data_IF_902302770675
#
_entry.id   IF_902302770675
#
_cell.length_a   1.000
_cell.length_b   1.000
_cell.length_c   1.000
_cell.angle_alpha   90.00
_cell.angle_beta   90.00
_cell.angle_gamma   90.00
#
_symmetry.space_group_name_H-M   'P 1'
#
loop_
_entity.id
_entity.type
_entity.pdbx_description
1 polymer ?
#
# COMPACT_ATOMS: atom_id res chain seq x y z
N UNK A 1 -47.73 0.51 -11.78
CA UNK A 1 -47.80 2.23 -11.48
C UNK A 1 -46.63 2.09 -10.28
N UNK A 2 -46.10 2.95 -10.33
CA UNK A 2 -45.51 3.43 -9.30
C UNK A 2 -45.50 4.60 -8.43
N UNK A 3 -45.70 4.80 -7.43
CA UNK A 3 -46.05 5.92 -6.05
C UNK A 3 -44.53 6.25 -5.95
N UNK A 4 -44.36 7.93 -6.30
CA UNK A 4 -43.51 8.75 -5.62
C UNK A 4 -42.99 8.21 -3.60
N UNK A 5 -42.11 8.18 -3.46
CA UNK A 5 -41.74 7.90 -2.15
C UNK A 5 -41.76 9.31 -1.43
N UNK A 6 -41.28 10.50 -1.79
CA UNK A 6 -41.19 11.44 -1.77
C UNK A 6 -42.55 12.39 -1.38
N UNK A 7 -43.26 12.53 -2.42
CA UNK A 7 -44.54 13.64 -3.30
C UNK A 7 -46.10 12.73 -3.26
N UNK A 8 -46.04 11.02 -3.05
CA UNK A 8 -46.86 10.58 -3.27
C UNK A 8 -47.68 10.96 -4.64
N UNK A 9 -46.87 11.32 -5.63
CA UNK A 9 -47.15 11.04 -7.04
C UNK A 9 -47.30 10.14 -7.68
N UNK A 10 -48.27 9.60 -8.53
CA UNK A 10 -48.43 8.49 -9.34
C UNK A 10 -47.21 8.80 -10.48
N UNK A 11 -46.55 7.50 -10.81
CA UNK A 11 -45.87 7.60 -12.35
C UNK A 11 -45.77 6.27 -12.77
N UNK A 12 -45.65 6.65 -13.93
CA UNK A 12 -44.92 4.98 -15.01
C UNK A 12 -44.24 4.12 -14.45
N UNK A 13 -43.95 2.91 -14.01
CA UNK A 13 -43.57 2.01 -13.43
C UNK A 13 -41.72 2.35 -14.37
N UNK A 14 -42.07 2.40 -15.71
CA UNK A 14 -40.53 2.67 -16.20
C UNK A 14 -39.77 4.56 -15.95
N UNK A 15 -40.85 4.73 -15.53
CA UNK A 15 -40.35 6.47 -15.32
C UNK A 15 -39.13 6.48 -14.54
N UNK A 16 -38.03 7.39 -15.22
CA UNK A 16 -36.42 7.17 -14.52
C UNK A 16 -36.71 8.59 -13.39
N UNK A 17 -37.69 9.39 -13.80
CA UNK A 17 -38.03 10.89 -12.43
C UNK A 17 -39.27 10.52 -11.75
N UNK A 18 -39.73 11.21 -11.31
CA UNK A 18 -41.13 11.70 -10.80
C UNK A 18 -41.13 13.12 -11.52
N UNK A 19 -42.52 13.22 -12.30
CA UNK A 19 -43.05 14.11 -12.84
C UNK A 19 -43.66 15.24 -11.96
N UNK A 20 -44.02 14.84 -10.84
CA UNK A 20 -43.97 15.98 -9.62
C UNK A 20 -42.50 17.15 -9.14
N UNK A 21 -41.81 16.34 -8.59
CA UNK A 21 -40.76 16.34 -7.83
C UNK A 21 -39.28 16.47 -8.34
N UNK A 22 -38.80 15.45 -9.78
CA UNK A 22 -38.04 15.57 -10.07
C UNK A 22 -37.00 14.89 -10.11
N UNK A 23 -37.43 14.02 -8.49
CA UNK A 23 -36.35 13.01 -8.19
C UNK A 23 -36.74 11.76 -8.35
N UNK A 24 -35.43 11.35 -8.70
CA UNK A 24 -35.20 9.47 -9.06
C UNK A 24 -35.97 8.71 -7.91
N UNK A 25 -36.55 8.03 -8.89
CA UNK A 25 -37.51 6.95 -8.76
C UNK A 25 -36.57 5.44 -8.56
N UNK A 26 -36.87 4.97 -7.68
CA UNK A 26 -36.21 3.62 -6.74
C UNK A 26 -36.50 2.43 -7.64
N UNK A 27 -37.92 1.99 -8.25
CA UNK A 27 -37.81 1.15 -9.17
C UNK A 27 -37.48 0.73 -10.32
N UNK A 28 -36.31 1.31 -10.70
CA UNK A 28 -35.49 1.06 -11.88
C UNK A 28 -34.97 -0.24 -11.16
N UNK A 29 -35.18 -1.15 -10.34
CA UNK A 29 -34.27 -2.09 -10.96
C UNK A 29 -34.69 -2.70 -12.33
N UNK A 30 -34.33 -2.63 -13.38
CA UNK A 30 -34.51 -3.39 -14.18
C UNK A 30 -34.56 -5.11 -14.26
N UNK A 31 -35.68 -5.34 -14.08
CA UNK A 31 -36.19 -6.70 -13.89
C UNK A 31 -36.38 -7.48 -15.58
N UNK A 32 -34.67 -7.40 -16.09
CA UNK A 32 -34.53 -7.81 -17.78
C UNK A 32 -33.68 -7.72 -17.92
N UNK A 33 -33.32 -8.16 -16.75
CA UNK A 33 -31.66 -9.38 -17.11
C UNK A 33 -31.73 -10.21 -17.52
N UNK A 34 -31.96 -10.71 -18.80
CA UNK A 34 -32.90 -12.37 -18.71
C UNK A 34 -31.80 -13.02 -18.26
N UNK A 35 -32.03 -13.76 -17.09
CA UNK A 35 -31.02 -15.04 -16.73
C UNK A 35 -30.42 -15.70 -17.74
N UNK A 36 -29.31 -15.47 -18.50
CA UNK A 36 -28.56 -15.87 -19.49
C UNK A 36 -27.85 -16.69 -18.32
N UNK A 37 -27.11 -17.63 -18.59
CA UNK A 37 -26.97 -19.09 -18.13
C UNK A 37 -26.38 -18.77 -16.75
N UNK A 38 -26.51 -18.99 -15.51
CA UNK A 38 -26.05 -18.12 -14.28
C UNK A 38 -24.17 -18.62 -14.33
N UNK A 39 -23.79 -17.28 -14.54
CA UNK A 39 -22.23 -17.17 -14.61
C UNK A 39 -21.65 -18.14 -13.20
N UNK A 40 -21.08 -19.10 -13.70
CA UNK A 40 -21.09 -20.34 -12.27
C UNK A 40 -19.71 -18.91 -11.83
N UNK A 41 -20.10 -18.98 -10.67
CA UNK A 41 -19.48 -17.92 -9.86
C UNK A 41 -18.19 -18.61 -9.75
N UNK A 42 -17.14 -17.70 -10.66
CA UNK A 42 -16.13 -17.82 -10.70
C UNK A 42 -15.49 -17.70 -9.01
N UNK A 43 -14.70 -18.89 -8.97
CA UNK A 43 -14.10 -19.27 -8.00
C UNK A 43 -12.93 -18.10 -7.30
N UNK A 44 -13.34 -16.66 -6.39
CA UNK A 44 -12.27 -15.87 -5.92
C UNK A 44 -10.99 -16.40 -6.02
N UNK A 45 -10.12 -16.13 -6.77
CA UNK A 45 -8.45 -16.43 -6.68
C UNK A 45 -8.16 -15.11 -5.63
N UNK A 46 -7.31 -16.02 -4.50
CA UNK A 46 -6.45 -15.12 -3.38
C UNK A 46 -5.64 -14.29 -4.67
N UNK A 47 -5.71 -13.08 -4.05
CA UNK A 47 -4.52 -11.76 -4.37
C UNK A 47 -3.70 -12.06 -4.78
N UNK A 48 -2.90 -12.59 -6.06
CA UNK A 48 -1.12 -12.97 -6.00
C UNK A 48 -0.40 -11.78 -5.62
N UNK A 49 0.28 -11.72 -4.45
CA UNK A 49 1.30 -10.82 -4.58
C UNK A 49 2.21 -10.14 -5.47
N UNK A 50 1.70 -8.84 -5.99
CA UNK A 50 2.77 -8.45 -6.99
C UNK A 50 3.88 -9.02 -7.31
N UNK A 51 4.26 -9.23 -8.39
CA UNK A 51 6.07 -9.37 -8.70
C UNK A 51 7.05 -8.10 -8.21
N UNK A 52 6.59 -6.75 -8.22
CA UNK A 52 7.23 -5.36 -7.81
C UNK A 52 7.54 -5.46 -5.95
N UNK A 53 7.01 -6.66 -5.26
CA UNK A 53 7.48 -6.76 -4.20
C UNK A 53 8.62 -6.69 -4.15
N UNK A 54 9.40 -7.87 -4.85
CA UNK A 54 10.90 -8.81 -4.65
C UNK A 54 11.87 -7.36 -5.51
N UNK A 55 11.85 -6.44 -6.38
CA UNK A 55 12.14 -5.81 -7.01
C UNK A 55 12.32 -4.25 -6.16
N UNK A 56 11.39 -3.72 -4.85
CA UNK A 56 11.39 -2.87 -4.39
C UNK A 56 12.39 -3.19 -2.77
N UNK A 57 12.39 -4.67 -2.45
CA UNK A 57 13.22 -5.25 -1.64
C UNK A 57 14.70 -5.09 -2.11
N UNK A 58 15.19 -5.43 -3.44
CA UNK A 58 16.09 -5.61 -3.73
C UNK A 58 16.88 -3.68 -3.75
N UNK A 59 16.19 -3.23 -4.05
CA UNK A 59 16.72 -1.48 -4.21
C UNK A 59 16.93 -1.08 -2.73
N UNK A 60 15.73 -1.52 -2.04
CA UNK A 60 16.49 -1.16 -0.48
C UNK A 60 17.41 -1.61 0.10
N UNK A 61 17.61 -3.08 -0.22
CA UNK A 61 18.98 -4.11 0.13
C UNK A 61 20.24 -3.22 -0.15
N UNK A 62 20.39 -2.39 -1.01
CA UNK A 62 21.40 -1.93 -2.65
C UNK A 62 21.47 -0.08 -1.42
N UNK A 63 20.51 0.16 -1.31
CA UNK A 63 20.68 1.57 -0.47
C UNK A 63 21.10 1.32 0.85
N UNK A 64 20.52 0.32 1.76
CA UNK A 64 21.42 0.18 2.99
C UNK A 64 22.55 -0.28 2.72
N UNK A 65 23.05 -1.14 1.61
CA UNK A 65 24.57 -1.51 1.58
C UNK A 65 25.68 0.03 1.55
N UNK A 66 24.62 0.90 0.56
CA UNK A 66 25.71 2.09 0.68
C UNK A 66 25.67 3.00 1.89
N UNK A 67 24.44 3.18 2.53
CA UNK A 67 24.37 3.88 3.64
C UNK A 67 25.50 2.74 5.00
N UNK A 68 25.52 2.11 4.82
CA UNK A 68 26.37 1.20 5.90
C UNK A 68 27.71 1.41 5.50
N UNK A 69 28.20 1.28 4.37
CA UNK A 69 29.74 1.68 3.74
C UNK A 69 30.36 3.02 4.13
N UNK A 70 29.18 4.22 4.23
CA UNK A 70 29.39 5.03 4.16
C UNK A 70 29.47 5.56 5.83
N UNK A 71 28.82 5.20 6.32
CA UNK A 71 28.90 5.01 7.76
C UNK A 71 30.06 4.48 8.39
N UNK A 72 30.94 3.27 7.93
CA UNK A 72 32.06 2.98 8.50
C UNK A 72 32.95 3.77 7.86
N UNK A 73 32.92 4.37 6.52
CA UNK A 73 33.87 5.00 6.54
C UNK A 73 33.99 6.57 6.81
N UNK A 74 33.11 6.87 7.18
CA UNK A 74 32.83 8.41 8.15
C UNK A 74 32.89 8.02 9.58
N UNK A 75 32.61 6.92 10.20
CA UNK A 75 33.18 6.36 11.67
C UNK A 75 34.82 6.26 11.84
N UNK A 76 35.73 5.31 10.16
CA UNK A 76 36.87 5.27 10.38
C UNK A 76 37.83 6.98 10.28
N UNK A 77 37.15 7.59 9.44
CA UNK A 77 37.71 9.46 8.84
C UNK A 77 37.51 10.14 10.28
N UNK A 78 36.48 9.63 10.99
CA UNK A 78 36.06 10.64 12.62
C UNK A 78 36.88 9.73 13.74
N UNK A 79 37.54 8.29 13.71
CA UNK A 79 38.69 7.84 14.80
C UNK A 79 39.96 8.55 13.76
N UNK A 80 40.28 9.05 12.64
CA UNK A 80 41.53 9.57 12.21
C UNK A 80 41.98 10.78 12.82
N UNK A 81 40.56 11.39 13.01
CA UNK A 81 40.73 13.19 13.60
C UNK A 81 41.35 12.95 14.97
N UNK A 82 42.86 13.37 15.22
CA UNK A 82 42.47 13.19 16.70
C UNK A 82 42.18 14.36 17.43
N UNK A 83 40.64 14.19 17.87
CA UNK A 83 40.55 15.00 18.74
C UNK A 83 41.37 14.49 20.24
N UNK A 84 42.33 14.87 20.92
CA UNK A 84 42.61 15.42 22.11
C UNK A 84 43.39 14.02 22.89
N UNK A 85 44.60 13.94 22.90
CA UNK A 85 45.25 12.97 24.09
C UNK A 85 44.68 12.44 25.04
N UNK A 86 43.37 11.94 25.17
CA UNK A 86 42.60 11.44 26.51
C UNK A 86 41.21 10.92 26.17
N UNK A 87 40.84 11.53 25.03
CA UNK A 87 39.27 11.08 24.69
C UNK A 87 38.78 9.98 23.69
N UNK A 88 39.24 9.26 23.50
CA UNK A 88 39.82 7.83 22.57
C UNK A 88 37.84 7.37 23.13
N UNK A 89 36.89 8.04 21.99
CA UNK A 89 35.45 7.34 21.70
C UNK A 89 35.73 6.03 21.27
N UNK A 90 35.87 4.71 22.34
CA UNK A 90 36.07 3.64 21.80
C UNK A 90 34.41 3.03 21.13
N UNK A 91 33.41 3.33 21.88
CA UNK A 91 31.98 3.04 21.82
C UNK A 91 31.48 3.36 20.49
N UNK A 92 31.92 4.29 19.53
CA UNK A 92 32.18 4.72 18.28
C UNK A 92 32.49 3.72 16.99
N UNK A 93 33.79 2.76 17.31
CA UNK A 93 34.19 1.71 16.71
C UNK A 93 33.74 0.37 16.66
N UNK A 94 32.83 0.62 18.50
CA UNK A 94 32.24 -0.47 18.60
C UNK A 94 30.70 -0.37 17.94
N UNK A 95 30.45 0.88 17.85
CA UNK A 95 29.06 0.73 17.10
C UNK A 95 28.54 0.40 15.60
N UNK A 96 29.81 0.82 15.46
CA UNK A 96 30.06 0.60 13.81
C UNK A 96 30.52 -0.95 13.31
N UNK A 97 30.95 -1.37 13.86
CA UNK A 97 31.14 -3.00 14.22
C UNK A 97 29.85 -3.74 14.69
N UNK A 98 29.25 -3.29 15.37
CA UNK A 98 27.85 -3.98 15.86
C UNK A 98 26.87 -3.67 14.46
N UNK A 99 26.79 -2.39 13.90
CA UNK A 99 25.50 -1.97 13.04
C UNK A 99 26.26 -3.26 11.64
N UNK A 100 27.80 -3.29 11.44
CA UNK A 100 28.26 -3.70 10.37
C UNK A 100 27.44 -5.31 10.54
N UNK A 101 27.67 -6.19 11.95
CA UNK A 101 27.79 -7.66 12.20
C UNK A 101 25.97 -7.46 12.30
N UNK A 102 25.31 -6.67 12.65
CA UNK A 102 24.11 -7.22 12.43
C UNK A 102 23.57 -7.03 11.53
N UNK A 103 24.18 -6.25 10.33
CA UNK A 103 23.62 -6.40 8.71
C UNK A 103 24.23 -7.47 7.91
N UNK A 104 25.30 -7.71 8.88
CA UNK A 104 25.36 -9.43 8.05
C UNK A 104 24.52 -10.49 8.10
N UNK A 105 24.19 -10.36 9.56
CA UNK A 105 23.23 -11.51 10.66
C UNK A 105 21.80 -11.29 9.44
N UNK A 106 21.37 -10.23 9.11
CA UNK A 106 20.01 -10.31 8.68
C UNK A 106 20.19 -10.56 7.38
N UNK A 107 21.56 -10.61 6.75
CA UNK A 107 21.41 -11.27 5.64
C UNK A 107 21.93 -12.71 5.49
N UNK A 108 22.19 -13.43 5.96
CA UNK A 108 22.30 -14.69 6.14
C UNK A 108 20.92 -15.88 6.23
#
# INVERSE_FOLDING_TARGET
MIICTRCGTENLDDAPFCIHCNRKLQSLRRAGVEAGPTRRSQRLRPMQPSAGGTEFRTLLARCAEVWTVAALVAGLSFWGLPAEPGQTSWWIGVGALALGAAWLRWRG
#
